data_IF_704985596903
#
_entry.id   IF_704985596903
#
_cell.length_a   1.000
_cell.length_b   1.000
_cell.length_c   1.000
_cell.angle_alpha   90.00
_cell.angle_beta   90.00
_cell.angle_gamma   90.00
#
_symmetry.space_group_name_H-M   'P 1'
#
loop_
_entity.id
_entity.type
_entity.pdbx_description
1 polymer ?
#
# COMPACT_ATOMS: atom_id res chain seq x y z
N UNK A 1 8.28 -25.96 -15.92
CA UNK A 1 7.16 -26.43 -15.93
C UNK A 1 5.79 -25.09 -14.90
N UNK A 2 4.72 -24.84 -15.19
CA UNK A 2 3.78 -24.63 -14.81
C UNK A 2 3.78 -24.88 -13.37
N UNK A 3 3.90 -23.95 -11.76
CA UNK A 3 3.88 -25.01 -10.86
C UNK A 3 2.28 -25.27 -10.36
N UNK A 4 1.82 -26.68 -10.27
CA UNK A 4 0.93 -27.07 -9.99
C UNK A 4 -0.01 -26.08 -8.80
N UNK A 5 -1.29 -26.15 -8.50
CA UNK A 5 -2.52 -25.83 -6.65
C UNK A 5 -1.59 -26.63 -6.14
N UNK A 6 -1.25 -27.69 -6.45
CA UNK A 6 -1.07 -29.24 -5.14
C UNK A 6 0.51 -28.47 -4.71
N UNK A 7 1.70 -28.04 -6.08
CA UNK A 7 2.45 -27.80 -5.35
C UNK A 7 3.04 -26.31 -4.55
N UNK A 8 2.20 -25.55 -4.98
CA UNK A 8 2.25 -24.30 -4.41
C UNK A 8 1.36 -24.37 -2.68
N UNK A 9 0.59 -24.97 -2.71
CA UNK A 9 -0.26 -25.33 -1.04
C UNK A 9 0.56 -26.31 0.08
N UNK A 10 1.44 -27.06 -0.93
CA UNK A 10 2.50 -27.52 0.18
C UNK A 10 3.71 -26.66 0.61
N UNK A 11 3.82 -25.21 0.07
CA UNK A 11 4.74 -24.39 0.26
C UNK A 11 4.19 -23.31 1.73
N UNK A 12 3.15 -23.68 2.30
CA UNK A 12 2.51 -23.35 3.57
C UNK A 12 2.07 -24.17 4.52
N UNK A 13 2.20 -23.66 5.88
CA UNK A 13 1.49 -24.01 7.06
C UNK A 13 0.87 -23.26 7.54
N UNK A 14 0.13 -23.56 8.76
CA UNK A 14 -0.86 -22.63 9.74
C UNK A 14 0.59 -22.00 10.28
N UNK A 15 1.62 -22.28 10.44
CA UNK A 15 2.79 -21.47 11.16
C UNK A 15 4.09 -20.65 10.72
N UNK A 16 4.19 -21.47 9.42
CA UNK A 16 5.17 -21.38 8.85
C UNK A 16 5.00 -21.30 6.86
N UNK A 17 6.09 -20.75 6.38
CA UNK A 17 5.88 -20.83 5.04
C UNK A 17 7.27 -21.60 4.25
N UNK A 18 7.44 -21.82 3.28
CA UNK A 18 8.51 -22.25 2.54
C UNK A 18 9.33 -21.14 2.03
N UNK A 19 10.55 -20.97 1.95
CA UNK A 19 11.32 -19.65 2.04
C UNK A 19 10.95 -19.53 0.30
N UNK A 20 10.46 -20.40 -0.75
CA UNK A 20 10.47 -20.27 -2.00
C UNK A 20 9.52 -19.12 -2.31
N UNK A 21 8.23 -19.06 -1.26
CA UNK A 21 7.57 -17.60 -1.86
C UNK A 21 7.81 -16.58 -1.79
N UNK A 22 10.09 -16.24 -0.95
CA UNK A 22 10.08 -15.04 -1.33
C UNK A 22 11.34 -14.90 -2.57
N UNK A 23 11.73 -16.39 -2.41
CA UNK A 23 12.71 -15.99 -3.66
C UNK A 23 12.57 -16.95 -5.24
N UNK A 24 11.72 -17.11 -5.22
CA UNK A 24 11.81 -18.33 -6.59
C UNK A 24 10.62 -16.80 -7.59
N UNK A 25 11.29 -17.14 -9.02
CA UNK A 25 10.78 -15.90 -9.67
C UNK A 25 9.56 -16.74 -10.54
N UNK A 26 9.11 -18.19 -10.36
CA UNK A 26 7.82 -18.41 -10.91
C UNK A 26 6.90 -18.49 -10.43
N UNK A 27 7.39 -18.38 -8.78
CA UNK A 27 6.17 -17.78 -7.65
C UNK A 27 5.75 -16.67 -7.89
N UNK A 28 6.39 -15.47 -8.09
CA UNK A 28 6.27 -14.07 -8.59
C UNK A 28 6.12 -14.21 -9.58
N UNK A 29 5.87 -14.64 -10.49
CA UNK A 29 5.19 -13.61 -11.95
C UNK A 29 3.57 -14.57 -11.94
N UNK A 30 3.69 -15.82 -11.05
CA UNK A 30 2.36 -15.99 -10.69
C UNK A 30 1.54 -15.27 -9.94
N UNK A 31 2.38 -14.22 -8.71
CA UNK A 31 1.66 -13.95 -7.75
C UNK A 31 1.38 -11.76 -8.61
N UNK A 32 2.10 -11.46 -9.81
CA UNK A 32 1.97 -10.62 -10.81
C UNK A 32 0.28 -10.78 -11.24
N UNK A 33 0.51 -12.32 -11.64
CA UNK A 33 -0.88 -12.64 -12.77
C UNK A 33 -2.20 -13.13 -11.26
N UNK A 34 -2.13 -13.35 -10.26
CA UNK A 34 -2.93 -14.03 -9.79
C UNK A 34 -3.27 -13.16 -8.68
N UNK A 35 -2.51 -12.79 -8.07
CA UNK A 35 -3.07 -11.58 -6.82
C UNK A 35 -3.15 -10.70 -7.37
N UNK A 36 -1.80 -9.44 -8.02
CA UNK A 36 -2.11 -8.01 -8.86
C UNK A 36 -3.32 -8.17 -9.72
N UNK A 37 -3.29 -9.43 -10.87
CA UNK A 37 -4.79 -9.13 -11.79
C UNK A 37 -5.80 -9.39 -11.20
N UNK A 38 -6.29 -9.47 -10.11
CA UNK A 38 -7.51 -9.62 -9.53
C UNK A 38 -7.40 -8.68 -8.02
N UNK A 39 -6.95 -8.36 -7.39
CA UNK A 39 -7.25 -7.62 -6.43
C UNK A 39 -7.59 -5.90 -6.76
N UNK A 40 -8.02 -5.33 -5.89
CA UNK A 40 -8.10 -3.84 -5.80
C UNK A 40 -6.50 -3.45 -5.54
N UNK A 41 -6.17 -2.86 -6.28
CA UNK A 41 -5.01 -1.86 -6.40
C UNK A 41 -4.66 -0.49 -6.04
N UNK A 42 -3.97 -0.10 -4.95
CA UNK A 42 -4.04 1.85 -5.40
C UNK A 42 -3.16 2.19 -5.74
N UNK A 43 -3.90 3.25 -6.88
CA UNK A 43 -3.10 3.81 -8.20
C UNK A 43 -2.63 5.10 -7.78
N UNK A 44 -3.20 5.53 -6.90
CA UNK A 44 -3.03 6.94 -6.54
C UNK A 44 -4.52 7.82 -6.29
N UNK A 45 -3.96 8.85 -5.97
CA UNK A 45 -4.60 9.81 -5.51
C UNK A 45 -5.48 10.79 -6.29
N UNK A 46 -6.69 11.19 -6.64
CA UNK A 46 -7.23 12.37 -7.57
C UNK A 46 -6.64 13.83 -7.60
N UNK A 47 -5.97 14.09 -6.24
CA UNK A 47 -5.17 15.06 -5.98
C UNK A 47 -3.89 15.52 -7.09
N UNK A 48 -3.64 13.95 -7.54
CA UNK A 48 -2.43 14.37 -8.61
C UNK A 48 -2.81 14.73 -10.04
N UNK A 49 -3.96 14.70 -9.99
CA UNK A 49 -4.79 14.74 -11.77
C UNK A 49 -5.71 15.83 -11.71
N UNK A 50 -6.01 16.89 -11.17
CA UNK A 50 -6.93 18.20 -10.44
C UNK A 50 -7.42 18.65 -11.82
N UNK A 51 -6.55 18.53 -13.30
CA UNK A 51 -7.52 19.20 -14.33
C UNK A 51 -7.73 18.23 -15.33
N UNK A 52 -8.85 18.42 -16.22
CA UNK A 52 -9.19 17.07 -17.18
C UNK A 52 -8.23 17.28 -18.33
N UNK A 53 -7.32 16.37 -18.13
CA UNK A 53 -6.50 16.12 -19.32
C UNK A 53 -5.10 15.26 -17.88
N UNK A 54 -4.91 15.91 -17.00
CA UNK A 54 -3.55 15.72 -16.27
C UNK A 54 -3.89 14.18 -16.02
N UNK A 55 -2.79 13.44 -15.89
CA UNK A 55 -2.40 12.51 -15.71
C UNK A 55 -1.32 12.16 -14.57
N UNK A 56 -1.51 10.53 -14.13
CA UNK A 56 -0.40 10.59 -13.45
C UNK A 56 0.16 8.92 -13.95
N UNK A 57 1.20 8.44 -13.98
CA UNK A 57 1.61 6.70 -14.25
C UNK A 57 2.21 6.14 -13.22
N UNK A 58 1.49 4.69 -13.03
CA UNK A 58 1.56 3.84 -12.33
C UNK A 58 1.63 2.62 -12.35
N UNK A 59 2.11 1.42 -11.90
CA UNK A 59 1.74 -0.11 -11.66
C UNK A 59 1.01 -0.62 -11.11
N UNK A 60 0.45 -1.68 -12.18
CA UNK A 60 -0.17 -2.85 -10.98
C UNK A 60 0.19 -3.71 -11.53
N UNK A 61 1.16 -4.48 -11.00
CA UNK A 61 2.37 -5.63 -11.14
C UNK A 61 3.07 -5.61 -11.88
N UNK A 62 2.78 -6.35 -13.25
CA UNK A 62 3.60 -6.04 -14.29
C UNK A 62 3.33 -5.13 -15.07
N UNK A 63 1.77 -4.39 -15.23
CA UNK A 63 1.24 -3.41 -15.64
C UNK A 63 1.43 -2.04 -15.91
N UNK A 64 1.89 -1.48 -16.66
CA UNK A 64 2.03 -0.35 -16.59
C UNK A 64 0.54 0.77 -16.94
N UNK A 65 -0.22 1.29 -16.23
CA UNK A 65 -1.25 2.19 -16.14
C UNK A 65 -0.98 3.83 -15.92
N UNK A 66 -2.23 4.18 -16.50
CA UNK A 66 -2.30 5.69 -16.95
C UNK A 66 -3.84 6.43 -15.53
N UNK A 67 -3.24 7.08 -14.76
CA UNK A 67 -4.26 7.79 -14.23
C UNK A 67 -4.87 9.01 -14.64
N UNK A 68 -6.02 8.95 -15.03
CA UNK A 68 -5.87 10.37 -16.09
C UNK A 68 -7.55 11.11 -15.45
N UNK A 69 -7.30 12.45 -15.49
CA UNK A 69 -8.46 13.27 -15.39
C UNK A 69 -9.64 13.25 -16.94
N UNK A 70 -10.42 12.92 -16.53
CA UNK A 70 -11.61 13.20 -17.97
C UNK A 70 -12.36 14.09 -17.70
N UNK A 71 -12.78 14.64 -19.27
CA UNK A 71 -13.28 16.14 -19.76
C UNK A 71 -14.93 15.92 -18.47
N UNK A 72 -15.00 15.04 -18.26
CA UNK A 72 -16.47 14.56 -17.49
C UNK A 72 -15.87 14.73 -15.73
N UNK A 73 -14.75 15.37 -15.38
CA UNK A 73 -14.37 15.21 -14.09
C UNK A 73 -13.78 13.92 -13.32
N UNK A 74 -14.62 12.77 -14.01
CA UNK A 74 -14.46 11.87 -13.44
C UNK A 74 -12.92 11.07 -13.49
N UNK A 75 -12.27 9.97 -12.58
CA UNK A 75 -11.01 9.41 -13.26
C UNK A 75 -11.18 8.50 -13.61
N UNK A 76 -10.26 8.25 -14.71
CA UNK A 76 -9.91 6.84 -15.52
C UNK A 76 -8.66 6.20 -15.11
N UNK A 77 -8.30 4.76 -15.15
CA UNK A 77 -7.41 4.12 -15.30
C UNK A 77 -7.07 3.06 -16.53
N UNK A 78 -6.75 4.00 -17.26
CA UNK A 78 -5.81 3.10 -18.88
C UNK A 78 -4.72 1.65 -18.50
N UNK A 79 -4.50 1.30 -19.78
CA UNK A 79 -3.76 0.94 -19.74
C UNK A 79 -1.82 1.51 -20.24
N UNK A 80 -1.01 1.43 -20.11
CA UNK A 80 0.11 2.80 -20.83
C UNK A 80 0.91 2.13 -22.16
N UNK A 81 -0.33 1.74 -23.22
CA UNK A 81 0.40 0.77 -24.18
C UNK A 81 -0.59 0.88 -25.47
N UNK A 82 0.37 1.74 -26.59
CA UNK A 82 -0.94 1.62 -27.52
C UNK A 82 -0.77 0.13 -28.59
N UNK A 83 -2.15 0.29 -29.03
CA UNK A 83 -2.45 -1.30 -29.38
C UNK A 83 -1.89 -0.93 -30.77
N UNK A 84 -1.34 -0.38 -31.41
CA UNK A 84 -0.77 -0.90 -32.41
C UNK A 84 0.29 -1.35 -32.44
N UNK A 85 1.57 -0.97 -31.77
CA UNK A 85 2.79 -1.55 -31.96
C UNK A 85 3.02 -1.55 -30.45
N UNK A 86 2.64 -1.45 -29.36
CA UNK A 86 3.06 -1.42 -28.23
C UNK A 86 3.59 -0.57 -27.31
N UNK A 87 3.70 0.52 -28.12
CA UNK A 87 4.64 1.66 -27.66
C UNK A 87 3.80 2.49 -25.88
N UNK A 88 4.40 2.65 -25.06
CA UNK A 88 3.91 3.57 -24.08
C UNK A 88 3.55 4.61 -24.95
N UNK A 89 2.19 4.84 -24.18
CA UNK A 89 1.44 6.19 -24.64
C UNK A 89 1.98 7.28 -23.83
N UNK A 90 2.70 7.14 -22.87
CA UNK A 90 2.81 8.16 -22.17
C UNK A 90 4.32 8.39 -21.08
N UNK A 91 4.69 9.06 -21.11
CA UNK A 91 6.47 8.74 -20.32
C UNK A 91 5.91 8.44 -18.44
N UNK A 92 6.83 8.28 -18.12
CA UNK A 92 6.35 7.79 -16.53
C UNK A 92 5.96 9.13 -15.91
N UNK A 93 5.71 9.43 -14.43
CA UNK A 93 5.43 10.35 -14.07
C UNK A 93 4.20 11.15 -14.05
N UNK A 94 4.09 12.91 -13.93
CA UNK A 94 2.80 13.39 -14.45
C UNK A 94 2.51 14.07 -15.27
N UNK A 95 2.09 14.49 -16.28
CA UNK A 95 1.85 15.20 -17.04
C UNK A 95 0.26 15.50 -17.72
N UNK A 96 0.35 15.84 -18.72
CA UNK A 96 -0.92 16.61 -19.54
C UNK A 96 -0.94 15.77 -20.97
N UNK A 97 -2.53 15.51 -21.03
CA UNK A 97 -2.66 15.12 -22.72
C UNK A 97 -2.56 16.06 -23.23
N UNK A 98 -1.35 15.74 -24.11
CA UNK A 98 -1.01 16.46 -25.29
C UNK A 98 -1.09 18.28 -24.86
N UNK A 99 -1.12 18.96 -25.79
CA UNK A 99 -1.24 20.58 -25.82
C UNK A 99 -2.40 20.62 -24.94
N UNK A 100 -3.30 20.17 -25.41
CA UNK A 100 -4.97 20.55 -25.00
C UNK A 100 -5.30 20.06 -24.22
N UNK A 101 -5.60 19.01 -23.47
CA UNK A 101 -5.80 18.06 -22.37
C UNK A 101 -6.84 17.29 -22.88
N UNK A 102 -7.07 17.14 -24.05
CA UNK A 102 -8.51 16.39 -24.61
C UNK A 102 -8.30 15.09 -25.15
N UNK A 103 -6.93 15.14 -25.62
CA UNK A 103 -6.85 13.46 -26.29
C UNK A 103 -5.20 13.05 -25.72
N UNK A 104 -4.62 11.64 -25.91
CA UNK A 104 -3.21 11.02 -25.81
C UNK A 104 -3.60 10.74 -27.47
N UNK A 105 -1.52 11.08 -27.72
CA UNK A 105 -1.47 11.18 -29.22
C UNK A 105 -0.21 10.12 -28.98
N UNK A 106 -0.34 8.80 -29.27
CA UNK A 106 0.98 7.72 -29.49
C UNK A 106 2.10 8.43 -30.32
N UNK A 107 3.80 8.74 -29.40
CA UNK A 107 4.45 9.23 -29.86
C UNK A 107 5.50 8.47 -31.11
N UNK A 108 4.45 7.27 -31.63
CA UNK A 108 5.53 6.06 -32.37
C UNK A 108 4.76 6.87 -33.90
N UNK A 109 3.43 6.30 -34.17
CA UNK A 109 2.52 6.82 -35.31
C UNK A 109 1.35 7.37 -35.57
N UNK A 110 1.31 8.77 -33.82
CA UNK A 110 0.67 9.39 -33.91
C UNK A 110 -0.85 8.72 -33.81
N UNK A 111 -1.22 7.63 -33.61
CA UNK A 111 -2.52 7.50 -32.90
C UNK A 111 -2.96 8.12 -31.91
N UNK A 112 -4.77 8.54 -31.94
CA UNK A 112 -4.81 9.31 -31.00
C UNK A 112 -6.26 8.43 -30.42
N UNK A 113 -6.14 8.34 -29.23
CA UNK A 113 -6.81 8.20 -28.55
C UNK A 113 -7.53 9.60 -27.22
N UNK A 114 -8.81 9.08 -26.90
CA UNK A 114 -9.93 9.70 -25.74
C UNK A 114 -9.06 9.63 -24.45
N UNK A 115 -9.45 10.47 -23.37
CA UNK A 115 -9.05 10.66 -22.11
C UNK A 115 -9.22 9.02 -21.09
N UNK A 116 -10.70 8.45 -22.01
CA UNK A 116 -10.98 7.05 -21.62
C UNK A 116 -10.10 6.07 -22.27
N UNK A 117 -9.11 6.48 -23.15
CA UNK A 117 -8.78 5.31 -23.91
C UNK A 117 -9.35 4.79 -25.49
N UNK A 118 -10.34 5.15 -26.01
CA UNK A 118 -10.99 4.93 -26.98
C UNK A 118 -10.28 5.97 -27.95
N UNK A 119 -10.03 4.41 -29.08
CA UNK A 119 -9.96 4.99 -30.35
C UNK A 119 -10.35 6.18 -30.54
N UNK A 120 -9.58 7.36 -31.56
CA UNK A 120 -10.11 8.86 -31.87
C UNK A 120 -9.91 9.11 -33.26
N UNK A 121 -8.77 8.55 -33.77
CA UNK A 121 -8.24 8.66 -35.24
C UNK A 121 -6.92 8.39 -35.34
N UNK A 122 -6.43 8.06 -36.49
CA UNK A 122 -5.14 7.98 -36.88
C UNK A 122 -4.41 8.79 -38.21
N UNK A 123 -3.09 9.25 -38.15
CA UNK A 123 -2.75 10.37 -39.37
C UNK A 123 -3.03 9.81 -40.70
N UNK A 124 -2.98 8.93 -40.90
CA UNK A 124 -3.33 8.28 -42.83
C UNK A 124 -4.29 7.01 -42.54
N UNK A 125 -5.07 6.96 -43.25
CA UNK A 125 -6.15 5.82 -43.34
C UNK A 125 -6.63 4.86 -44.54
N UNK A 126 -5.31 5.82 -45.72
CA UNK A 126 -5.16 4.69 -46.69
C UNK A 126 -4.29 3.81 -46.80
N UNK A 127 -4.77 2.49 -47.23
CA UNK A 127 -4.24 1.37 -46.96
C UNK A 127 -4.70 0.34 -45.74
N UNK A 128 -5.76 0.73 -45.54
CA UNK A 128 -6.62 0.01 -44.61
C UNK A 128 -8.26 -0.83 -45.22
N UNK A 129 -8.31 -0.21 -46.58
CA UNK A 129 -9.18 -0.77 -47.16
C UNK A 129 -9.31 -2.33 -47.41
N UNK A 130 -10.58 -2.62 -47.61
CA UNK A 130 -10.22 -4.22 -47.55
C UNK A 130 -9.77 -5.09 -45.48
N UNK A 131 -9.69 -4.57 -45.14
CA UNK A 131 -8.96 -4.98 -43.42
C UNK A 131 -10.16 -4.90 -43.00
N UNK A 132 -10.23 -5.52 -41.47
CA UNK A 132 -10.86 -5.54 -40.12
C UNK A 132 -10.69 -4.30 -39.35
N UNK A 133 -10.02 -3.76 -39.98
CA UNK A 133 -9.94 -2.10 -38.91
C UNK A 133 -11.33 -1.63 -38.93
N UNK A 134 -11.51 -1.42 -37.80
CA UNK A 134 -12.88 -0.69 -37.27
C UNK A 134 -12.11 0.22 -36.22
N UNK A 135 -13.03 1.60 -36.24
CA UNK A 135 -12.13 2.92 -35.07
C UNK A 135 -13.70 2.41 -33.77
N UNK A 136 -14.28 1.96 -34.27
CA UNK A 136 -15.07 1.42 -32.47
C UNK A 136 -14.89 -0.25 -32.46
N UNK A 137 -14.08 -0.49 -32.92
CA UNK A 137 -13.58 -1.91 -31.84
C UNK A 137 -12.77 -1.50 -31.17
N UNK A 138 -12.93 -2.23 -30.11
CA UNK A 138 -11.95 -2.01 -28.59
C UNK A 138 -10.42 -2.45 -29.07
N UNK A 139 -10.28 -3.42 -29.72
CA UNK A 139 -8.90 -3.93 -30.27
C UNK A 139 -7.96 -2.77 -30.73
N UNK A 140 -8.69 -1.75 -31.13
CA UNK A 140 -7.84 -0.33 -31.27
C UNK A 140 -7.91 0.47 -30.69
N UNK A 141 -8.25 0.05 -29.62
CA UNK A 141 -8.33 0.83 -28.22
C UNK A 141 -7.22 1.13 -26.96
N UNK A 142 -6.73 1.59 -26.55
CA UNK A 142 -6.12 1.92 -25.31
C UNK A 142 -7.73 1.35 -24.05
N UNK A 143 -7.02 -0.20 -23.82
CA UNK A 143 -7.90 -0.75 -22.80
C UNK A 143 -8.13 0.16 -21.53
N UNK A 144 -9.27 0.73 -20.78
CA UNK A 144 -9.20 1.01 -19.44
C UNK A 144 -9.35 -0.36 -18.59
N UNK A 145 -9.05 -0.32 -17.34
CA UNK A 145 -8.96 -1.05 -16.13
C UNK A 145 -10.51 -1.64 -15.93
N UNK A 146 -10.37 -2.86 -15.75
CA UNK A 146 -12.07 -3.57 -16.02
C UNK A 146 -12.71 -2.70 -14.93
N UNK A 147 -12.16 -2.33 -13.85
CA UNK A 147 -12.75 -1.98 -12.51
C UNK A 147 -12.23 -0.82 -12.02
N UNK A 148 -12.30 0.38 -12.00
CA UNK A 148 -12.25 1.59 -11.05
C UNK A 148 -13.32 2.21 -10.15
N UNK A 149 -12.29 2.81 -8.92
CA UNK A 149 -13.42 3.13 -7.91
C UNK A 149 -12.64 4.29 -7.23
N UNK A 150 -13.38 5.33 -6.71
CA UNK A 150 -12.46 6.65 -6.16
C UNK A 150 -13.05 6.31 -4.72
N UNK A 151 -12.14 6.20 -3.75
CA UNK A 151 -13.16 6.33 -2.26
C UNK A 151 -11.96 7.49 -1.14
N UNK A 152 -13.07 8.54 -0.96
CA UNK A 152 -12.29 9.28 -0.78
C UNK A 152 -11.45 10.40 -1.43
N UNK A 153 -11.55 10.36 -2.54
CA UNK A 153 -10.19 10.75 -3.41
C UNK A 153 -8.95 9.46 -3.85
N UNK A 154 -8.79 8.44 -2.78
CA UNK A 154 -7.58 7.27 -3.24
C UNK A 154 -8.23 6.46 -4.51
N UNK A 155 -8.04 6.69 -5.22
CA UNK A 155 -8.05 5.90 -6.38
C UNK A 155 -7.73 4.43 -6.51
N UNK A 156 -8.41 3.57 -6.45
CA UNK A 156 -8.20 1.75 -6.83
C UNK A 156 -8.84 1.79 -8.08
N UNK A 157 -7.74 0.46 -8.58
CA UNK A 157 -8.12 -0.16 -9.65
C UNK A 157 -8.37 -1.53 -9.56
N UNK A 158 -8.85 -2.24 -10.61
CA UNK A 158 -8.60 -4.18 -10.97
C UNK A 158 -8.42 -4.56 -11.79
N UNK A 159 -7.77 -5.36 -12.53
CA UNK A 159 -7.78 -5.63 -14.02
C UNK A 159 -8.77 -7.05 -14.12
N UNK A 160 -9.50 -7.47 -13.07
CA UNK A 160 -10.33 -8.80 -13.09
C UNK A 160 -11.64 -7.76 -13.09
N UNK A 161 -12.81 -8.41 -14.05
CA UNK A 161 -14.18 -7.46 -14.59
C UNK A 161 -15.06 -7.86 -13.03
N UNK A 162 -14.97 -8.99 -12.52
CA UNK A 162 -15.29 -9.83 -11.48
C UNK A 162 -14.99 -10.10 -10.34
N UNK A 163 -15.51 -9.82 -9.11
CA UNK A 163 -14.67 -9.95 -7.64
C UNK A 163 -15.68 -8.99 -6.44
N UNK A 164 -15.28 -9.22 -5.44
CA UNK A 164 -16.30 -8.32 -4.55
C UNK A 164 -16.05 -6.00 -4.85
N UNK A 165 -16.46 -5.75 -4.49
CA UNK A 165 -16.52 -4.36 -4.56
C UNK A 165 -15.42 -3.88 -4.03
N UNK A 166 -14.96 -2.61 -4.25
CA UNK A 166 -14.06 -2.11 -3.15
C UNK A 166 -13.79 -2.05 -1.56
N UNK A 167 -15.31 -1.99 -1.35
CA UNK A 167 -15.99 -1.77 -0.07
C UNK A 167 -15.50 -3.46 0.68
N UNK A 168 -15.64 -4.09 0.06
CA UNK A 168 -15.86 -5.40 0.93
C UNK A 168 -14.42 -6.07 0.30
N UNK A 169 -13.91 -5.89 0.06
CA UNK A 169 -12.58 -5.66 -0.27
C UNK A 169 -11.69 -5.19 1.28
N UNK A 170 -11.39 -4.31 1.27
CA UNK A 170 -11.24 -3.63 1.61
C UNK A 170 -11.67 -3.75 3.76
N UNK A 171 -12.94 -4.07 4.02
CA UNK A 171 -13.61 -3.98 4.95
C UNK A 171 -13.37 -3.56 5.62
N UNK A 172 -12.74 -3.69 7.39
CA UNK A 172 -13.03 -3.05 8.51
C UNK A 172 -11.86 -2.02 8.63
N UNK A 173 -10.85 -2.14 7.59
CA UNK A 173 -9.39 -1.34 7.29
C UNK A 173 -9.60 -0.09 6.89
N UNK A 174 -10.77 -0.26 5.80
CA UNK A 174 -11.29 1.11 5.11
C UNK A 174 -11.49 2.79 5.91
N UNK A 175 -11.48 2.17 7.28
CA UNK A 175 -11.89 3.50 8.41
C UNK A 175 -10.77 3.93 8.70
N UNK A 176 -9.36 3.19 8.00
CA UNK A 176 -8.05 4.30 8.32
C UNK A 176 -7.89 4.84 7.07
N UNK A 177 -8.90 5.19 5.91
CA UNK A 177 -8.49 5.91 4.90
C UNK A 177 -9.48 6.69 5.28
N UNK A 178 -10.43 6.65 6.13
CA UNK A 178 -11.62 7.43 6.72
C UNK A 178 -11.17 8.40 7.57
N UNK A 179 -10.47 8.09 8.36
CA UNK A 179 -10.15 8.82 9.94
C UNK A 179 -8.62 9.84 8.97
N UNK A 180 -7.77 8.94 8.05
CA UNK A 180 -6.84 10.11 7.41
C UNK A 180 -7.33 11.19 6.93
N UNK A 181 -8.59 11.08 6.39
CA UNK A 181 -9.51 12.17 5.56
C UNK A 181 -10.49 12.86 6.63
N UNK A 182 -10.15 12.40 7.38
CA UNK A 182 -11.44 12.79 8.88
C UNK A 182 -10.84 13.92 9.55
N UNK A 183 -9.51 13.77 9.82
CA UNK A 183 -8.31 14.38 10.50
C UNK A 183 -8.14 15.63 9.93
N UNK A 184 -8.84 15.91 8.19
CA UNK A 184 -8.61 17.20 7.86
C UNK A 184 -10.48 18.18 7.94
N UNK A 185 -10.01 18.99 8.88
CA UNK A 185 -11.31 19.71 9.20
C UNK A 185 -12.59 19.88 8.03
N UNK A 186 -11.82 19.75 6.42
CA UNK A 186 -12.94 20.00 5.26
C UNK A 186 -13.42 18.45 4.84
N UNK A 187 -12.70 17.16 5.96
CA UNK A 187 -12.81 16.13 5.11
C UNK A 187 -11.95 15.51 3.60
N UNK A 188 -10.82 16.42 3.29
CA UNK A 188 -9.68 16.68 2.04
C UNK A 188 -8.48 16.23 2.87
N UNK A 189 -8.34 15.31 1.90
CA UNK A 189 -6.49 15.55 1.51
C UNK A 189 -5.87 15.58 0.10
N UNK A 190 -4.86 16.22 0.54
CA UNK A 190 -4.00 15.82 -1.14
C UNK A 190 -2.68 15.75 -1.23
N UNK A 191 -2.21 14.91 -1.85
CA UNK A 191 -0.74 14.65 -1.88
C UNK A 191 0.23 15.86 -2.11
N UNK A 192 1.44 15.93 -1.62
CA UNK A 192 2.01 17.14 -1.38
C UNK A 192 3.11 16.86 -2.46
N UNK A 193 3.16 18.02 -3.22
CA UNK A 193 3.68 17.76 -4.42
C UNK A 193 5.18 18.09 -3.72
N UNK A 194 6.45 17.41 -4.32
CA UNK A 194 8.06 17.11 -3.95
C UNK A 194 7.90 16.41 -2.19
N UNK A 195 6.80 15.96 -1.92
CA UNK A 195 6.73 15.80 -0.28
C UNK A 195 7.37 13.63 -0.34
N UNK A 196 7.33 13.26 -1.57
CA UNK A 196 7.39 11.80 -1.92
C UNK A 196 8.93 11.24 -1.64
N UNK A 197 8.79 10.20 -1.31
CA UNK A 197 10.64 9.33 -1.16
C UNK A 197 10.31 8.28 -2.29
N UNK A 198 11.20 7.80 -2.99
CA UNK A 198 11.19 6.11 -3.76
C UNK A 198 12.34 6.09 -3.07
N UNK A 199 12.11 4.68 -2.68
CA UNK A 199 13.14 3.66 -1.63
C UNK A 199 13.40 2.59 -2.65
N UNK A 200 14.19 1.73 -3.41
CA UNK A 200 14.23 0.79 -4.07
C UNK A 200 14.77 -0.10 -3.11
N UNK A 201 13.84 -1.49 -2.13
CA UNK A 201 14.52 -2.51 -1.65
C UNK A 201 14.75 -3.67 -2.15
N UNK A 202 15.84 -3.88 -2.05
CA UNK A 202 16.32 -5.46 -2.09
C UNK A 202 15.68 -6.60 -2.12
N UNK A 203 14.79 -6.86 -1.42
CA UNK A 203 13.83 -7.93 -0.97
C UNK A 203 12.19 -8.29 -1.98
N UNK A 204 11.49 -9.53 -1.60
CA UNK A 204 10.50 -9.50 -1.90
C UNK A 204 9.55 -8.55 -1.21
N UNK A 205 8.26 -8.31 -1.95
CA UNK A 205 7.67 -7.07 -2.00
C UNK A 205 7.04 -8.01 -0.19
N UNK A 206 6.73 -9.15 -0.01
CA UNK A 206 6.22 -9.88 1.58
C UNK A 206 6.92 -9.23 2.72
N UNK A 207 8.48 -9.63 2.27
CA UNK A 207 8.69 -9.07 3.81
C UNK A 207 8.54 -7.35 4.30
N UNK A 208 8.00 -6.45 3.21
CA UNK A 208 7.86 -5.29 3.53
C UNK A 208 6.87 -5.28 4.71
N UNK A 209 5.79 -5.73 3.79
CA UNK A 209 4.31 -6.45 4.89
C UNK A 209 4.50 -6.98 5.98
N UNK A 210 5.48 -7.83 5.94
CA UNK A 210 5.56 -8.65 7.35
C UNK A 210 5.89 -7.48 8.31
N UNK A 211 7.43 -6.79 8.30
CA UNK A 211 8.06 -5.86 8.69
C UNK A 211 6.95 -4.64 9.45
N UNK A 212 6.31 -4.16 8.24
CA UNK A 212 4.93 -3.47 9.06
C UNK A 212 4.16 -3.27 10.33
N UNK A 213 3.77 -5.08 10.04
CA UNK A 213 3.13 -5.48 11.51
C UNK A 213 4.18 -6.19 12.50
N UNK A 214 5.02 -5.93 12.56
CA UNK A 214 6.51 -6.46 12.88
C UNK A 214 6.86 -5.84 14.66
N UNK A 215 6.94 -5.85 15.77
CA UNK A 215 6.74 -5.27 16.66
C UNK A 215 7.94 -5.35 17.33
N UNK A 216 8.11 -6.74 17.31
CA UNK A 216 9.42 -7.42 18.01
C UNK A 216 11.01 -6.57 17.21
N UNK A 217 11.13 -6.61 16.09
CA UNK A 217 12.37 -5.57 15.49
C UNK A 217 12.77 -4.76 15.79
N UNK A 218 11.77 -3.77 16.13
CA UNK A 218 12.36 -2.49 16.19
C UNK A 218 13.06 -2.08 17.15
N UNK A 219 12.77 -2.45 18.59
CA UNK A 219 13.86 -2.36 19.53
C UNK A 219 15.20 -2.41 18.89
N UNK A 220 15.63 -3.73 18.22
CA UNK A 220 16.97 -4.50 18.17
C UNK A 220 17.13 -3.59 16.59
N UNK A 221 16.51 -3.86 15.83
CA UNK A 221 16.85 -3.04 14.33
C UNK A 221 17.10 -1.43 14.17
N UNK A 222 16.27 -0.92 15.41
CA UNK A 222 16.58 0.61 15.62
C UNK A 222 17.28 0.54 16.68
N UNK A 223 18.48 0.08 17.10
CA UNK A 223 18.85 0.20 17.94
C UNK A 223 19.29 1.36 18.29
N UNK A 224 20.92 1.83 17.17
CA UNK A 224 21.63 2.84 17.37
C UNK A 224 20.65 4.45 16.97
N UNK A 225 19.51 4.39 16.19
CA UNK A 225 18.40 5.29 16.26
C UNK A 225 17.88 5.65 17.46
N UNK A 226 17.56 5.15 18.45
CA UNK A 226 16.77 5.74 19.72
C UNK A 226 17.95 5.60 20.70
N UNK A 227 18.85 5.06 20.77
CA UNK A 227 20.25 5.67 21.55
C UNK A 227 20.40 6.90 21.20
N UNK A 228 20.54 6.89 19.76
CA UNK A 228 21.36 8.48 19.66
C UNK A 228 20.22 9.53 20.03
N UNK A 229 19.00 9.47 20.08
CA UNK A 229 17.79 10.20 20.02
C UNK A 229 17.78 10.62 21.63
N UNK A 230 17.94 9.72 22.50
CA UNK A 230 18.28 9.44 24.10
C UNK A 230 19.09 10.43 24.47
N UNK A 231 20.52 10.08 23.79
CA UNK A 231 21.65 10.85 23.82
C UNK A 231 21.90 12.59 23.72
N UNK A 232 21.20 12.35 22.68
CA UNK A 232 21.04 13.87 22.00
C UNK A 232 20.05 14.65 23.09
N UNK A 233 18.94 13.90 23.50
CA UNK A 233 17.94 14.98 24.52
C UNK A 233 18.68 15.00 25.86
N UNK A 234 19.48 13.98 25.95
CA UNK A 234 19.89 14.87 27.52
C UNK A 234 21.21 15.50 27.25
N UNK A 235 21.73 15.92 26.29
CA UNK A 235 22.60 17.27 25.80
C UNK A 235 21.99 17.94 25.40
N UNK A 236 20.64 18.55 25.29
CA UNK A 236 19.98 19.64 25.13
C UNK A 236 18.73 19.62 26.28
N UNK A 237 18.69 18.53 27.06
CA UNK A 237 17.97 18.45 28.22
C UNK A 237 16.51 18.32 28.14
N UNK A 238 15.88 18.44 27.02
CA UNK A 238 14.78 17.63 26.91
C UNK A 238 14.80 17.01 25.43
N UNK A 239 13.02 16.58 25.97
CA UNK A 239 13.10 15.67 24.47
C UNK A 239 12.13 16.22 23.47
N UNK A 240 12.63 17.09 22.39
CA UNK A 240 11.50 17.18 21.59
C UNK A 240 11.27 16.17 19.91
N UNK A 241 9.87 17.03 19.57
CA UNK A 241 8.75 15.61 19.03
C UNK A 241 10.05 15.17 17.74
N UNK A 242 10.94 15.78 17.31
CA UNK A 242 11.73 14.89 16.36
C UNK A 242 12.41 13.86 17.14
N UNK A 243 13.02 13.37 18.15
CA UNK A 243 13.82 13.00 19.02
C UNK A 243 12.64 11.65 19.78
N UNK A 244 11.44 11.96 20.03
CA UNK A 244 10.64 11.38 20.65
C UNK A 244 9.90 10.37 19.84
N UNK A 245 9.85 11.01 18.16
CA UNK A 245 9.62 9.93 17.33
C UNK A 245 10.42 8.48 16.83
N UNK A 246 11.92 9.57 17.21
CA UNK A 246 12.86 8.14 17.34
C UNK A 246 13.06 7.57 18.14
N UNK A 247 12.81 7.73 19.60
CA UNK A 247 13.18 6.91 20.58
C UNK A 247 11.88 6.27 20.84
N UNK A 248 10.72 6.11 20.35
CA UNK A 248 9.83 5.50 20.18
C UNK A 248 9.71 4.16 19.68
N UNK A 249 10.66 3.68 18.72
CA UNK A 249 11.18 2.27 18.13
C UNK A 249 12.08 2.03 19.29
N UNK A 250 12.48 2.32 20.45
CA UNK A 250 13.11 1.42 21.75
C UNK A 250 12.28 1.42 22.80
N UNK A 251 10.76 1.76 23.10
CA UNK A 251 9.33 1.13 23.53
C UNK A 251 10.13 -0.74 23.98
N UNK A 252 9.90 -0.75 25.35
CA UNK A 252 9.96 -2.74 25.89
C UNK A 252 8.99 -2.98 25.54
N UNK A 253 9.34 -4.56 25.49
CA UNK A 253 8.07 -5.53 24.93
C UNK A 253 7.04 -5.39 25.73
N UNK A 254 7.25 -5.44 26.69
CA UNK A 254 5.51 -5.18 27.68
C UNK A 254 5.15 -3.89 26.41
N UNK A 255 5.45 -2.85 26.78
CA UNK A 255 4.72 -1.70 25.50
C UNK A 255 4.27 -2.67 24.67
N UNK A 256 4.95 -2.96 23.57
CA UNK A 256 4.60 -3.84 22.12
C UNK A 256 3.25 -5.00 22.50
N UNK A 257 3.48 -5.62 23.50
CA UNK A 257 2.52 -6.90 23.61
C UNK A 257 1.30 -6.28 24.19
N UNK A 258 0.88 -4.68 24.94
CA UNK A 258 -0.29 -4.19 25.08
C UNK A 258 -1.13 -3.89 23.96
N UNK A 259 -0.29 -3.60 22.69
CA UNK A 259 -0.51 -2.85 21.58
C UNK A 259 -2.28 -4.04 20.91
N UNK A 260 -2.66 -3.47 20.32
CA UNK A 260 -3.69 -4.64 19.31
C UNK A 260 -3.46 -4.90 18.30
N UNK A 261 -3.23 -6.21 17.14
CA UNK A 261 -3.29 -6.27 16.07
C UNK A 261 -4.53 -6.66 15.78
N UNK A 262 -5.20 -5.69 14.82
CA UNK A 262 -5.92 -6.76 14.11
C UNK A 262 -6.23 -6.90 12.84
N UNK A 263 -6.59 -8.28 12.10
CA UNK A 263 -6.44 -8.69 10.60
C UNK A 263 -7.92 -8.94 10.28
N UNK A 264 -8.09 -8.57 8.63
CA UNK A 264 -9.07 -8.90 7.95
C UNK A 264 -8.84 -9.80 6.73
N UNK A 265 -9.90 -10.36 6.08
CA UNK A 265 -9.92 -11.05 5.07
C UNK A 265 -9.08 -10.18 4.00
N UNK A 266 -8.40 -10.93 2.98
CA UNK A 266 -7.34 -10.19 2.06
C UNK A 266 -6.10 -10.13 2.49
N UNK A 267 -6.19 -10.68 3.66
CA UNK A 267 -4.39 -10.02 4.16
C UNK A 267 -4.11 -8.85 4.78
N UNK A 268 -5.44 -8.05 5.02
CA UNK A 268 -6.00 -6.72 5.36
C UNK A 268 -5.27 -6.74 6.81
N UNK A 269 -5.08 -5.66 7.52
CA UNK A 269 -4.69 -5.53 8.69
C UNK A 269 -4.45 -4.33 9.73
N UNK A 270 -3.85 -3.43 10.69
CA UNK A 270 -3.99 -2.58 11.07
C UNK A 270 -3.18 -2.79 13.26
N UNK A 271 -2.65 -2.00 13.43
CA UNK A 271 -1.74 -1.91 15.01
C UNK A 271 -2.89 -0.67 15.39
N UNK A 272 -3.33 -0.61 16.60
CA UNK A 272 -3.23 0.59 17.37
C UNK A 272 -3.47 0.37 18.91
N UNK A 273 -3.02 1.46 19.19
CA UNK A 273 -3.01 1.76 20.59
C UNK A 273 -1.35 2.20 20.91
N UNK A 274 -0.51 2.53 19.58
CA UNK A 274 0.32 2.90 19.97
C UNK A 274 0.87 4.29 20.50
N UNK A 275 -0.66 5.26 20.00
CA UNK A 275 0.13 6.20 21.20
C UNK A 275 -1.15 6.70 21.98
N UNK A 276 -0.57 7.87 23.04
CA UNK A 276 -1.72 8.22 24.19
C UNK A 276 -2.71 9.34 23.40
N UNK A 277 -3.85 8.87 23.06
CA UNK A 277 -4.79 9.75 22.83
C UNK A 277 -5.06 11.16 23.37
N UNK A 278 -4.39 11.15 24.83
CA UNK A 278 -4.52 12.71 25.67
C UNK A 278 -3.05 13.14 24.94
N UNK A 279 -2.55 13.07 24.13
CA UNK A 279 -1.15 13.67 23.22
C UNK A 279 -2.08 14.44 22.41
N UNK A 280 -2.98 14.56 21.74
CA UNK A 280 -4.00 14.98 20.97
C UNK A 280 -3.95 16.45 21.39
N UNK A 281 -3.64 16.58 22.72
CA UNK A 281 -3.51 18.16 22.77
C UNK A 281 -2.43 18.66 24.12
N UNK A 282 -1.54 17.96 23.60
CA UNK A 282 -0.06 17.87 24.73
C UNK A 282 0.78 18.97 24.09
N UNK A 283 1.04 19.20 23.00
CA UNK A 283 2.09 20.61 22.28
C UNK A 283 1.30 21.79 21.34
N UNK A 284 1.11 22.71 21.24
CA UNK A 284 0.97 23.87 20.44
C UNK A 284 -0.01 23.33 19.53
N UNK A 285 0.98 22.85 18.66
CA UNK A 285 0.39 21.68 17.52
C UNK A 285 -0.74 21.02 17.25
N UNK A 286 -0.95 20.05 18.14
CA UNK A 286 -1.84 19.36 18.45
C UNK A 286 -3.00 20.20 19.24
N UNK A 287 -2.91 20.84 19.60
CA UNK A 287 -4.25 21.93 20.19
C UNK A 287 -4.40 22.48 18.88
N UNK A 288 -3.38 23.10 18.34
CA UNK A 288 -4.40 23.78 17.32
C UNK A 288 -5.23 23.08 16.24
N UNK A 289 -4.54 22.12 16.35
CA UNK A 289 -5.32 20.75 15.22
C UNK A 289 -6.50 20.42 15.81
N UNK A 290 -6.31 20.44 16.77
CA UNK A 290 -7.45 19.66 17.85
C UNK A 290 -8.50 21.12 17.56
N UNK A 291 -8.42 22.24 17.73
CA UNK A 291 -9.48 23.40 17.41
C UNK A 291 -9.70 23.84 16.28
N UNK A 292 -9.24 23.55 15.33
CA UNK A 292 -9.75 23.47 13.87
C UNK A 292 -10.75 22.33 13.78
N UNK A 293 -10.63 21.45 14.15
CA UNK A 293 -11.68 20.06 14.11
C UNK A 293 -12.42 20.56 15.39
N UNK A 294 -12.58 20.87 16.10
CA UNK A 294 -13.38 20.94 17.45
C UNK A 294 -14.58 22.23 16.57
N UNK A 295 -13.92 23.31 15.94
CA UNK A 295 -14.43 24.54 15.64
C UNK A 295 -15.66 23.93 14.54
N UNK A 296 -15.45 22.46 13.70
CA UNK A 296 -16.16 22.05 12.36
C UNK A 296 -17.39 20.93 12.86
N UNK A 297 -16.46 20.41 13.97
CA UNK A 297 -17.55 18.87 14.33
C UNK A 297 -17.55 18.86 15.74
N UNK A 298 -17.71 19.84 16.27
CA UNK A 298 -17.76 19.89 17.56
C UNK A 298 -16.48 18.26 18.82
N UNK A 299 -16.60 19.29 19.62
CA UNK A 299 -15.82 18.58 20.50
C UNK A 299 -15.50 16.93 20.79
N UNK A 300 -16.49 16.67 20.82
CA UNK A 300 -16.69 14.77 20.72
C UNK A 300 -16.52 14.10 19.31
N UNK A 301 -16.65 14.26 18.42
CA UNK A 301 -16.05 14.21 17.26
C UNK A 301 -14.84 14.41 17.14
N UNK A 302 -13.96 15.95 17.52
CA UNK A 302 -12.76 15.77 17.04
C UNK A 302 -11.92 14.97 18.11
N UNK A 303 -12.61 14.35 19.09
CA UNK A 303 -11.82 13.76 20.31
C UNK A 303 -11.51 12.45 19.66
N UNK A 304 -12.72 11.81 18.63
CA UNK A 304 -12.92 10.78 18.50
C UNK A 304 -12.04 10.78 17.31
N UNK A 305 -12.04 11.60 16.33
CA UNK A 305 -10.98 11.66 15.08
C UNK A 305 -9.88 11.44 15.59
N UNK A 306 -9.14 12.30 16.54
CA UNK A 306 -7.48 12.00 16.54
C UNK A 306 -7.46 11.23 17.72
N UNK A 307 -8.56 10.67 18.86
CA UNK A 307 -8.46 9.51 19.65
C UNK A 307 -7.78 7.97 19.04
N UNK A 308 -8.83 7.91 17.14
CA UNK A 308 -8.46 7.02 16.75
C UNK A 308 -6.87 6.69 16.45
N UNK A 309 -6.07 5.62 16.96
CA UNK A 309 -4.99 5.74 16.38
C UNK A 309 -4.17 4.31 15.90
N UNK A 310 -4.33 4.65 14.78
CA UNK A 310 -3.84 3.60 13.81
C UNK A 310 -2.82 3.66 13.11
N UNK A 311 -1.46 2.76 13.31
CA UNK A 311 -0.41 2.72 13.04
C UNK A 311 -0.41 1.50 12.06
N UNK A 312 0.49 1.76 10.79
CA UNK A 312 0.65 0.80 9.63
C UNK A 312 -0.87 -0.18 9.62
N UNK A 313 -1.57 0.52 9.10
CA UNK A 313 -2.06 -0.40 8.29
C UNK A 313 -2.02 -1.13 6.86
N UNK A 314 -2.57 -1.97 6.86
CA UNK A 314 -1.65 -2.63 5.72
C UNK A 314 -3.20 -2.85 4.40
N UNK A 315 -3.21 -2.59 3.70
CA UNK A 315 -3.76 -2.64 2.80
C UNK A 315 -3.49 -3.58 1.35
N UNK A 316 -3.24 -5.21 1.30
CA UNK A 316 -2.55 -5.99 0.74
C UNK A 316 -2.87 -5.96 -0.98
N UNK A 317 -1.11 -5.82 -1.27
CA UNK A 317 -0.78 -5.96 -2.67
C UNK A 317 -0.91 -4.03 -2.88
N UNK A 318 -1.32 -3.11 -2.33
CA UNK A 318 -1.25 -1.59 -2.34
C UNK A 318 -0.36 -1.45 -1.42
N UNK A 319 -0.21 -1.09 -0.25
CA UNK A 319 0.57 -0.72 1.10
C UNK A 319 0.14 -0.18 2.44
N UNK A 320 0.07 0.96 2.18
CA UNK A 320 -0.25 1.13 3.84
C UNK A 320 0.33 2.27 4.52
N UNK A 321 -1.62 3.21 4.68
CA UNK A 321 -1.60 4.51 4.71
C UNK A 321 -1.48 4.59 6.48
N UNK A 322 -1.03 5.71 6.78
CA UNK A 322 -0.50 6.04 7.96
C UNK A 322 -1.75 7.04 8.26
N UNK A 323 -2.10 7.42 9.52
CA UNK A 323 -3.25 8.14 9.44
C UNK A 323 -2.84 9.68 9.96
N UNK A 324 -1.96 9.08 11.35
CA UNK A 324 -1.37 9.99 12.39
C UNK A 324 -0.11 11.17 11.60
N UNK A 325 0.31 10.24 10.68
CA UNK A 325 1.46 10.91 9.87
C UNK A 325 0.99 11.36 8.68
N UNK A 326 0.06 11.17 8.21
CA UNK A 326 -0.88 11.67 6.86
C UNK A 326 0.21 10.80 5.66
N UNK A 327 0.44 9.85 5.78
CA UNK A 327 1.36 9.04 4.73
C UNK A 327 0.36 7.76 4.17
N UNK A 328 1.39 7.67 2.64
CA UNK A 328 0.69 6.30 2.22
C UNK A 328 2.53 5.56 1.57
N UNK A 329 2.40 4.63 2.35
CA UNK A 329 3.60 4.17 1.50
C UNK A 329 3.18 2.55 0.66
N UNK A 330 3.28 3.09 -0.73
CA UNK A 330 2.85 2.35 -1.76
C UNK A 330 3.80 1.51 -2.07
N UNK A 331 3.15 0.16 -2.38
CA UNK A 331 4.48 -1.20 -2.79
C UNK A 331 3.95 -1.55 -4.38
N UNK A 332 5.19 -1.46 -4.83
CA UNK A 332 5.42 -1.89 -6.24
C UNK A 332 6.51 -2.74 -6.53
N UNK A 333 5.68 -4.38 -6.49
CA UNK A 333 6.64 -5.35 -7.28
C UNK A 333 7.43 -4.91 -8.36
N UNK A 334 8.84 -4.91 -8.29
CA UNK A 334 9.53 -5.12 -9.52
C UNK A 334 9.99 -6.44 -9.91
N UNK A 335 10.51 -7.26 -9.38
CA UNK A 335 10.88 -8.83 -9.74
C UNK A 335 10.97 -9.51 -7.98
N UNK A 336 11.57 -10.66 -8.18
CA UNK A 336 11.68 -11.21 -6.64
C UNK A 336 12.03 -11.12 -5.40
N UNK A 337 13.24 -10.76 -5.70
CA UNK A 337 14.05 -9.46 -4.96
C UNK A 337 14.36 -7.97 -5.27
N UNK A 338 13.67 -7.56 -5.91
CA UNK A 338 13.07 -5.91 -6.16
C UNK A 338 11.85 -5.36 -5.45
N UNK A 339 11.88 -4.84 -4.94
CA UNK A 339 10.43 -3.86 -4.45
C UNK A 339 10.86 -2.25 -4.41
N UNK A 340 9.69 -1.84 -5.17
CA UNK A 340 9.39 -0.43 -5.27
C UNK A 340 9.13 0.32 -3.83
N UNK A 341 9.24 1.19 -2.76
CA UNK A 341 8.13 1.55 -2.11
C UNK A 341 8.15 3.00 -2.53
N UNK A 342 7.09 3.38 -2.74
CA UNK A 342 6.95 5.18 -3.03
C UNK A 342 6.09 5.94 -1.54
N UNK A 343 6.89 6.36 -0.88
CA UNK A 343 6.21 7.36 0.19
C UNK A 343 5.93 8.53 -0.06
N UNK A 344 4.05 8.57 -0.24
CA UNK A 344 3.37 9.47 -0.11
C UNK A 344 2.82 10.41 0.80
N UNK A 345 2.74 12.17 0.97
CA UNK A 345 3.00 12.50 2.05
C UNK A 345 1.52 13.09 1.89
N UNK A 346 0.53 13.53 2.55
CA UNK A 346 -0.85 14.50 2.81
C UNK A 346 -0.91 15.65 3.35
N UNK A 347 -1.09 16.91 2.58
CA UNK A 347 -1.67 17.88 3.35
C UNK A 347 -3.16 17.61 3.47
N UNK A 348 -3.90 17.48 5.03
CA UNK A 348 -5.08 17.93 5.43
C UNK A 348 -5.37 19.03 5.31
N UNK A 349 -6.15 19.05 4.34
CA UNK A 349 -6.98 20.94 3.43
C UNK A 349 -7.24 21.22 5.10
N UNK A 350 -7.68 22.66 5.15
CA UNK A 350 -7.99 23.15 6.14
C UNK A 350 -7.34 22.85 7.37
N UNK A 351 -6.17 22.27 7.83
CA UNK A 351 -5.50 21.86 9.16
C UNK A 351 -4.43 22.99 8.83
N UNK A 352 -3.96 23.32 10.25
CA UNK A 352 -2.81 23.96 10.21
C UNK A 352 -1.41 23.58 9.76
N UNK A 353 -0.67 24.49 9.06
CA UNK A 353 -0.07 24.48 8.56
C UNK A 353 1.29 23.60 9.24
N UNK A 354 1.52 23.57 10.55
CA UNK A 354 2.50 23.17 11.14
C UNK A 354 2.13 21.55 11.43
N UNK A 355 0.88 21.19 10.91
CA UNK A 355 0.53 19.31 11.42
C UNK A 355 1.45 19.19 9.92
N UNK A 356 1.01 19.76 9.01
CA UNK A 356 1.71 18.99 7.64
C UNK A 356 3.63 19.25 7.84
N UNK A 357 3.41 19.71 8.51
CA UNK A 357 5.40 20.13 8.86
C UNK A 357 5.93 19.08 9.60
N UNK A 358 5.10 18.59 10.66
CA UNK A 358 4.97 17.52 11.11
C UNK A 358 5.30 16.04 10.56
N UNK A 359 4.06 16.09 9.56
CA UNK A 359 4.06 14.75 8.56
C UNK A 359 5.13 14.34 7.84
N UNK A 360 5.81 16.03 7.55
CA UNK A 360 7.06 16.16 6.67
C UNK A 360 8.43 15.71 7.56
N UNK A 361 8.25 16.11 8.42
CA UNK A 361 9.63 15.77 9.50
C UNK A 361 9.59 14.09 9.89
N UNK A 362 8.15 13.50 9.74
CA UNK A 362 8.02 12.33 10.79
C UNK A 362 8.74 11.57 9.31
N UNK A 363 8.66 11.76 7.85
CA UNK A 363 8.61 11.39 6.70
C UNK A 363 10.52 11.57 6.83
N UNK A 364 10.45 12.61 6.91
CA UNK A 364 12.54 12.11 6.80
C UNK A 364 13.46 11.87 7.90
N UNK A 365 12.54 11.90 8.75
CA UNK A 365 13.49 10.92 10.03
C UNK A 365 13.46 9.78 9.95
N UNK A 366 12.19 9.12 9.33
CA UNK A 366 11.53 7.22 9.63
C UNK A 366 11.86 7.46 8.17
N UNK A 367 11.30 7.42 7.07
CA UNK A 367 11.30 7.06 5.79
C UNK A 367 11.97 7.77 4.52
N UNK A 368 12.43 8.62 4.90
CA UNK A 368 13.89 9.04 3.76
C UNK A 368 15.00 8.17 3.91
N UNK A 369 15.37 8.05 2.54
CA UNK A 369 16.58 6.86 2.67
C UNK A 369 18.04 7.54 3.50
N UNK A 370 17.69 8.59 3.85
CA UNK A 370 19.38 9.36 3.99
C UNK A 370 18.53 9.57 6.22
N UNK A 371 17.46 8.51 6.38
CA UNK A 371 17.19 8.72 7.52
C UNK A 371 17.69 7.93 8.55
N UNK A 372 17.80 7.68 9.70
CA UNK A 372 18.64 6.71 11.06
C UNK A 372 17.76 5.30 11.00
N UNK A 373 16.29 5.35 10.22
CA UNK A 373 15.45 4.09 10.50
C UNK A 373 15.35 3.20 9.30
N UNK A 374 14.58 4.03 7.92
CA UNK A 374 14.59 3.43 7.19
C UNK A 374 15.67 2.20 6.78
N UNK A 375 16.80 2.96 6.56
CA UNK A 375 17.96 2.16 6.11
C UNK A 375 18.27 0.80 7.35
N UNK A 376 18.26 1.04 8.02
CA UNK A 376 18.56 -0.37 9.21
C UNK A 376 17.43 -1.34 8.10
N UNK A 377 16.30 -1.03 8.20
CA UNK A 377 15.07 -1.73 7.98
C UNK A 377 15.90 -2.57 6.34
N UNK A 378 16.10 -1.72 5.30
CA UNK A 378 16.00 -2.02 3.92
C UNK A 378 17.44 -3.28 4.21
N UNK A 379 18.44 -2.80 5.04
CA UNK A 379 19.41 -3.57 5.39
C UNK A 379 19.44 -5.08 5.58
N UNK A 380 18.23 -5.22 6.54
CA UNK A 380 17.91 -6.44 7.22
C UNK A 380 16.74 -7.23 6.04
N UNK A 381 16.06 -6.09 5.85
CA UNK A 381 15.27 -6.76 4.11
C UNK A 381 16.02 -7.68 3.22
N UNK A 382 17.27 -6.91 2.90
CA UNK A 382 17.70 -7.28 2.33
C UNK A 382 18.67 -8.92 2.74
N UNK A 383 19.14 -8.77 3.54
CA UNK A 383 19.56 -9.85 4.42
C UNK A 383 18.79 -11.15 4.65
N UNK A 384 17.15 -10.93 5.17
CA UNK A 384 16.44 -11.72 5.08
C UNK A 384 15.77 -12.47 3.39
N UNK A 385 16.71 -11.70 2.57
CA UNK A 385 16.61 -12.44 0.57
C UNK A 385 17.56 -13.27 0.49
N UNK A 386 18.58 -12.34 1.03
CA UNK A 386 19.63 -13.45 0.68
C UNK A 386 20.15 -14.50 1.59
N UNK A 387 19.66 -14.51 3.15
CA UNK A 387 19.23 -15.75 4.03
C UNK A 387 18.50 -16.84 3.24
N UNK A 388 17.09 -16.30 2.49
CA UNK A 388 16.33 -17.38 2.16
C UNK A 388 16.78 -17.88 0.81
N UNK A 389 17.93 -17.62 0.00
CA UNK A 389 18.62 -18.16 -0.55
C UNK A 389 19.40 -19.12 -0.51
N UNK A 390 19.80 -19.18 0.70
CA UNK A 390 20.88 -20.71 1.66
C UNK A 390 20.25 -21.84 1.73
N UNK A 391 21.20 -22.90 1.78
CA UNK A 391 20.09 -24.27 2.35
C UNK A 391 19.96 -24.36 3.24
N UNK A 392 19.95 -23.29 4.68
CA UNK A 392 20.93 -23.59 5.91
C UNK A 392 19.39 -24.22 6.14
N UNK A 393 17.72 -24.24 5.42
CA UNK A 393 16.73 -24.50 6.20
C UNK A 393 15.08 -24.24 5.29
N UNK A 394 14.63 -24.63 4.94
CA UNK A 394 13.44 -24.00 4.20
C UNK A 394 12.25 -23.73 4.44
N UNK A 395 11.53 -23.67 6.09
CA UNK A 395 10.56 -22.94 6.57
C UNK A 395 10.90 -21.73 7.37
N UNK A 396 10.33 -20.60 7.06
CA UNK A 396 9.96 -19.26 7.56
C UNK A 396 9.46 -19.35 8.54
N UNK A 397 9.48 -19.18 10.24
CA UNK A 397 8.61 -19.26 11.24
C UNK A 397 7.49 -17.92 10.80
N UNK A 398 5.98 -18.42 11.54
CA UNK A 398 5.10 -17.38 12.27
C UNK A 398 4.38 -18.28 13.22
N UNK A 399 5.29 -18.73 14.30
CA UNK A 399 4.66 -19.67 15.59
C UNK A 399 3.90 -18.66 16.24
N UNK A 400 4.41 -17.68 16.49
CA UNK A 400 4.14 -16.48 17.61
C UNK A 400 2.38 -16.14 18.00
N UNK A 401 2.52 -17.09 18.89
CA UNK A 401 1.09 -16.84 19.29
C UNK A 401 -0.28 -17.19 18.30
N UNK A 402 0.36 -18.72 17.94
CA UNK A 402 -0.83 -19.08 17.09
C UNK A 402 -1.99 -19.92 18.28
N UNK A 403 -2.85 -19.97 17.37
CA UNK A 403 -4.31 -20.38 17.97
C UNK A 403 -4.96 -19.38 19.59
N UNK A 404 -4.10 -18.04 20.02
CA UNK A 404 -4.75 -17.28 20.91
C UNK A 404 -5.48 -16.06 20.09
N UNK A 405 -5.99 -16.26 18.77
CA UNK A 405 -6.40 -15.16 18.07
C UNK A 405 -8.11 -15.15 18.17
N UNK A 406 -8.37 -13.83 18.79
CA UNK A 406 -10.11 -13.62 19.16
C UNK A 406 -10.95 -13.27 17.89
N UNK A 407 -11.56 -13.50 17.15
CA UNK A 407 -12.46 -13.15 16.48
C UNK A 407 -13.64 -12.07 16.69
N UNK A 408 -13.58 -11.03 16.14
CA UNK A 408 -14.21 -10.33 16.52
C UNK A 408 -15.96 -9.65 15.89
N UNK A 409 -17.20 -9.26 16.46
CA UNK A 409 -18.26 -9.23 15.59
C UNK A 409 -18.41 -8.35 14.20
N UNK A 410 -17.17 -7.82 13.88
CA UNK A 410 -17.00 -7.07 12.63
C UNK A 410 -16.41 -7.77 11.71
N UNK A 411 -16.03 -8.96 11.56
CA UNK A 411 -15.12 -10.03 11.26
C UNK A 411 -14.30 -9.49 11.51
N UNK A 412 -13.61 -9.20 12.11
CA UNK A 412 -11.66 -9.06 12.05
C UNK A 412 -11.42 -10.16 13.43
N UNK A 413 -10.33 -10.42 13.33
CA UNK A 413 -9.70 -11.14 14.10
C UNK A 413 -8.80 -10.49 14.95
N UNK A 414 -8.48 -10.46 16.33
CA UNK A 414 -7.64 -9.60 17.38
C UNK A 414 -6.62 -10.50 17.76
N UNK A 415 -5.62 -10.21 18.09
CA UNK A 415 -4.51 -10.23 18.72
C UNK A 415 -3.33 -9.48 19.62
N UNK A 416 -2.74 -9.87 20.15
CA UNK A 416 -1.50 -9.02 21.04
C UNK A 416 -0.78 -7.94 20.19
N UNK A 417 -0.08 -7.35 20.46
CA UNK A 417 0.88 -6.69 19.71
C UNK A 417 2.26 -6.95 19.06
N UNK A 418 2.75 -8.11 19.50
CA UNK A 418 3.63 -9.78 19.37
C UNK A 418 3.29 -10.19 18.24
N UNK A 419 2.24 -10.70 18.25
CA UNK A 419 2.11 -11.76 17.60
C UNK A 419 2.05 -11.69 15.70
N UNK A 420 2.18 -13.00 15.27
CA UNK A 420 2.70 -12.97 14.20
C UNK A 420 1.26 -13.53 13.09
N UNK A 421 0.19 -12.97 13.73
CA UNK A 421 -1.00 -12.89 13.30
C UNK A 421 -1.26 -12.59 11.86
N UNK A 422 -0.79 -11.25 12.07
CA UNK A 422 -0.95 -10.60 10.29
C UNK A 422 -0.04 -10.93 9.05
N UNK A 423 1.12 -11.65 9.70
CA UNK A 423 2.30 -12.55 8.55
C UNK A 423 1.27 -13.41 8.16
N UNK A 424 0.76 -14.80 9.08
CA UNK A 424 -0.28 -15.56 9.02
C UNK A 424 -1.36 -15.47 7.91
N UNK A 425 -2.40 -13.91 8.19
CA UNK A 425 -2.98 -13.18 7.49
C UNK A 425 -3.15 -13.07 5.93
N UNK A 426 -1.58 -12.50 5.89
CA UNK A 426 -0.91 -12.35 4.57
C UNK A 426 -1.12 -13.51 3.49
N UNK A 427 -0.15 -14.44 4.35
CA UNK A 427 -0.18 -16.27 3.46
C UNK A 427 -1.64 -16.40 3.40
N UNK A 428 -2.63 -16.46 4.51
CA UNK A 428 -4.06 -16.87 3.80
C UNK A 428 -4.67 -16.46 2.81
N UNK A 429 -4.18 -14.98 2.70
CA UNK A 429 -4.53 -14.35 1.44
C UNK A 429 -3.50 -14.57 -0.07
N UNK A 430 -2.26 -14.85 0.33
CA UNK A 430 -1.91 -15.28 -0.43
C UNK A 430 -2.59 -16.44 -1.20
N UNK A 431 -2.15 -17.92 -0.26
CA UNK A 431 -3.47 -19.09 -0.66
C UNK A 431 -4.94 -18.22 -1.46
N UNK A 432 -5.66 -17.60 -0.98
CA UNK A 432 -6.47 -17.61 -1.45
C UNK A 432 -6.90 -16.83 -2.80
N UNK A 433 -5.90 -15.97 -3.51
CA UNK A 433 -5.21 -15.09 -4.73
C UNK A 433 -4.81 -16.36 -5.46
N UNK A 434 -4.07 -17.29 -4.89
CA UNK A 434 -2.75 -18.08 -5.33
C UNK A 434 -3.87 -19.30 -6.11
N UNK A 435 -4.37 -19.90 -5.16
CA UNK A 435 -5.32 -21.09 -5.44
C UNK A 435 -6.77 -21.24 -5.52
N UNK A 436 -7.29 -20.13 -5.45
CA UNK A 436 -8.85 -19.69 -5.34
C UNK A 436 -9.54 -20.65 -4.11
N UNK A 437 -8.69 -20.14 -3.18
CA UNK A 437 -9.64 -21.03 -1.99
C UNK A 437 -10.46 -20.11 -1.40
N UNK A 438 -11.67 -20.41 -0.10
CA UNK A 438 -12.29 -19.59 0.10
C UNK A 438 -11.48 -18.47 1.35
N UNK A 439 -11.79 -17.22 1.24
CA UNK A 439 -10.77 -16.22 1.81
C UNK A 439 -10.69 -16.16 3.36
N UNK A 440 -11.25 -17.01 3.57
CA UNK A 440 -12.06 -16.85 5.54
C UNK A 440 -11.34 -18.77 5.95
N UNK A 441 -10.53 -19.12 4.96
CA UNK A 441 -10.65 -20.72 5.15
C UNK A 441 -8.99 -20.20 5.79
N UNK A 442 -9.08 -21.25 7.08
CA UNK A 442 -7.49 -21.39 8.09
C UNK A 442 -6.54 -21.51 7.09
N UNK A 443 -5.08 -21.30 7.67
CA UNK A 443 -4.23 -22.03 7.03
C UNK A 443 -4.50 -23.28 7.43
N UNK A 444 -4.38 -24.75 7.02
CA UNK A 444 -4.23 -26.00 7.20
C UNK A 444 -3.21 -26.56 7.05
N UNK A 445 -2.23 -27.93 7.21
CA UNK A 445 -1.36 -28.34 7.31
C UNK A 445 -1.84 -29.52 6.45
N UNK A 446 -1.52 -29.78 5.16
CA UNK A 446 -2.43 -30.96 3.88
C UNK A 446 -1.99 -32.50 4.74
N UNK A 447 -0.73 -32.46 5.57
CA UNK A 447 0.07 -33.67 5.86
C UNK A 447 -1.28 -34.41 6.81
N UNK A 448 -1.82 -33.10 7.86
CA UNK A 448 -2.51 -33.93 9.19
C UNK A 448 -3.92 -33.97 8.27
N UNK A 449 -4.29 -33.40 6.96
CA UNK A 449 -5.26 -33.49 6.30
C UNK A 449 -5.62 -34.99 6.25
N UNK A 450 -4.51 -35.73 5.39
CA UNK A 450 -3.97 -36.77 4.77
C UNK A 450 -4.13 -38.21 6.09
N UNK A 451 -3.55 -37.51 7.34
CA UNK A 451 -3.78 -38.85 8.21
C UNK A 451 -4.77 -38.99 8.64
N UNK A 452 -5.83 -37.83 8.68
CA UNK A 452 -7.47 -38.31 9.64
C UNK A 452 -8.47 -38.48 8.16
N UNK A 453 -8.02 -38.68 6.78
CA UNK A 453 -8.77 -39.55 5.58
C UNK A 453 -8.39 -40.39 5.26
#
# INVERSE_FOLDING_TARGET
MSLSNEALARLLRPDSVHKRLYTDPDIFALEMERIYGHAWIYVGHDSQVPHPGDYATTRIGHQDVVMVRGADRKVSVIYNRCPHKGAKLVPDGHGHAGNTGKFFRCPYHGWTFRLDGRHLSLPLKNGLEGTNYDPADTDFSVNPLARVEVYRGFVFASQAAEGPSLKTFLGGVISSIDNLCDRSPVGEVEVAAGGSFRVLQQSNWKVFYENLHDTMHARVTHESSFEAAREEAKAVGEMPFELLIMDGNGEPYDFWEKLELRAYHYGHGYMEGIFDPAAATRDPVSRAHFEALRAVHGEDRARAILGMNRHNTVLYGSGSPHTVFQQFRVIRPIAVDRTLVEIQTFRLKGAPDEVFNRALTYANLINSPSSNVMPDDVEVYKRCQEGNLTQGGDWVSMHRYVGTDRALPDGMVSTNGTSELPMRNQMAAWRHFMLGTDVTAPLEDEETNRAAA
#
